data_IF_032054861350
#
_entry.id   IF_032054861350
#
_cell.length_a   1.000
_cell.length_b   1.000
_cell.length_c   1.000
_cell.angle_alpha   90.00
_cell.angle_beta   90.00
_cell.angle_gamma   90.00
#
_symmetry.space_group_name_H-M   'P 1'
#
loop_
_entity.id
_entity.type
_entity.pdbx_description
1 polymer ?
#
# COMPACT_ATOMS: atom_id res chain seq x y z
N UNK A 1 -37.09 -7.28 16.04
CA UNK A 1 -37.52 -8.39 14.36
C UNK A 1 -36.28 -8.77 13.83
N UNK A 2 -36.05 -9.69 12.90
CA UNK A 2 -35.02 -10.35 12.55
C UNK A 2 -34.82 -9.70 10.88
N UNK A 3 -35.12 -9.02 10.19
CA UNK A 3 -34.93 -8.88 8.85
C UNK A 3 -33.61 -8.21 9.03
N UNK A 4 -33.08 -7.33 9.68
CA UNK A 4 -31.79 -6.25 8.93
C UNK A 4 -30.63 -7.20 9.34
N UNK A 5 -30.39 -8.45 10.44
CA UNK A 5 -29.55 -9.49 10.54
C UNK A 5 -29.02 -10.08 9.61
N UNK A 6 -30.40 -10.61 8.62
CA UNK A 6 -29.93 -11.44 7.06
C UNK A 6 -29.79 -10.61 5.91
N UNK A 7 -30.05 -9.22 6.06
CA UNK A 7 -29.98 -8.48 4.53
C UNK A 7 -27.97 -7.98 5.22
N UNK A 8 -28.08 -8.06 6.25
CA UNK A 8 -26.13 -7.59 6.44
C UNK A 8 -25.46 -8.77 6.23
N UNK A 9 -25.94 -9.96 6.90
CA UNK A 9 -25.22 -11.20 6.12
C UNK A 9 -24.95 -11.75 4.34
N UNK A 10 -26.59 -11.45 4.43
CA UNK A 10 -26.55 -11.03 2.77
C UNK A 10 -25.37 -10.75 1.62
N UNK A 11 -25.35 -9.07 2.33
CA UNK A 11 -24.54 -8.27 1.94
C UNK A 11 -22.74 -8.83 2.11
N UNK A 12 -22.76 -9.03 3.31
CA UNK A 12 -21.20 -9.33 3.67
C UNK A 12 -20.82 -10.92 2.70
N UNK A 13 -21.49 -12.01 2.96
CA UNK A 13 -21.30 -12.58 1.96
C UNK A 13 -21.48 -12.43 0.27
N UNK A 14 -21.78 -11.60 -0.44
CA UNK A 14 -22.08 -10.97 -1.66
C UNK A 14 -20.21 -10.52 -1.80
N UNK A 15 -20.07 -9.21 -0.69
CA UNK A 15 -18.33 -8.82 -0.48
C UNK A 15 -17.36 -9.95 -0.36
N UNK A 16 -17.60 -11.13 0.42
CA UNK A 16 -16.95 -12.02 0.42
C UNK A 16 -16.57 -13.14 -0.49
N UNK A 17 -17.70 -13.71 -1.37
CA UNK A 17 -17.60 -14.29 -2.58
C UNK A 17 -17.19 -13.24 -3.31
N UNK A 18 -17.47 -11.63 -3.86
CA UNK A 18 -16.69 -11.09 -4.56
C UNK A 18 -14.68 -10.87 -4.62
N UNK A 19 -14.18 -10.83 -3.36
CA UNK A 19 -13.14 -11.19 -2.71
C UNK A 19 -12.55 -12.27 -3.76
N UNK A 20 -13.21 -13.61 -3.30
CA UNK A 20 -12.81 -14.78 -3.60
C UNK A 20 -12.82 -14.74 -4.82
N UNK A 21 -13.21 -14.35 -5.69
CA UNK A 21 -13.36 -13.99 -7.16
C UNK A 21 -12.05 -13.51 -7.73
N UNK A 22 -11.97 -12.29 -6.96
CA UNK A 22 -10.59 -11.56 -7.50
C UNK A 22 -9.39 -12.25 -7.17
N UNK A 23 -9.53 -13.23 -5.83
CA UNK A 23 -8.26 -13.42 -5.48
C UNK A 23 -8.14 -14.61 -6.61
N UNK A 24 -9.33 -15.93 -6.75
CA UNK A 24 -8.93 -16.63 -7.96
C UNK A 24 -8.54 -16.26 -9.06
N UNK A 25 -9.04 -14.93 -9.82
CA UNK A 25 -8.45 -14.72 -10.80
C UNK A 25 -7.23 -13.78 -10.93
N UNK A 26 -6.56 -13.68 -9.85
CA UNK A 26 -5.00 -13.26 -9.93
C UNK A 26 -4.55 -14.65 -9.63
N UNK A 27 -4.42 -15.54 -8.67
CA UNK A 27 -4.34 -16.81 -8.76
C UNK A 27 -4.08 -17.42 -10.42
N UNK A 28 -5.03 -17.59 -11.02
CA UNK A 28 -4.93 -17.95 -12.31
C UNK A 28 -4.22 -17.32 -13.28
N UNK A 29 -4.31 -15.64 -13.29
CA UNK A 29 -3.31 -14.84 -14.03
C UNK A 29 -1.98 -15.12 -13.59
N UNK A 30 -1.32 -15.35 -12.29
CA UNK A 30 -0.34 -15.55 -11.85
C UNK A 30 0.35 -17.01 -12.35
N UNK A 31 -0.47 -18.34 -12.04
CA UNK A 31 0.30 -19.20 -13.03
C UNK A 31 -0.11 -19.16 -14.19
N UNK A 32 -1.21 -18.48 -15.09
CA UNK A 32 -1.00 -18.14 -16.89
C UNK A 32 0.76 -18.01 -17.04
N UNK A 33 0.95 -16.76 -16.48
CA UNK A 33 1.67 -15.86 -16.40
C UNK A 33 3.58 -16.68 -15.95
N UNK A 34 3.18 -17.92 -15.04
CA UNK A 34 4.58 -18.66 -14.88
C UNK A 34 4.40 -20.15 -15.68
N UNK A 35 3.37 -20.41 -16.49
CA UNK A 35 3.52 -21.28 -17.55
C UNK A 35 4.01 -20.78 -18.94
N UNK A 36 4.01 -19.33 -18.94
CA UNK A 36 4.32 -18.89 -19.88
C UNK A 36 5.56 -18.28 -20.11
N UNK A 37 6.39 -18.40 -18.86
CA UNK A 37 7.60 -17.99 -18.65
C UNK A 37 7.84 -16.76 -18.46
N UNK A 38 6.41 -15.62 -18.57
CA UNK A 38 7.20 -14.62 -18.94
C UNK A 38 7.42 -13.48 -17.71
N UNK A 39 7.51 -14.34 -16.33
CA UNK A 39 8.87 -13.28 -15.59
C UNK A 39 10.36 -13.24 -15.51
N UNK A 40 11.09 -14.29 -16.51
CA UNK A 40 12.28 -14.26 -16.91
C UNK A 40 11.99 -13.07 -18.09
N UNK A 41 11.00 -13.17 -18.93
CA UNK A 41 11.53 -12.50 -20.13
C UNK A 41 10.87 -10.95 -20.12
N UNK A 42 9.92 -10.09 -18.87
CA UNK A 42 9.74 -9.71 -18.03
C UNK A 42 11.15 -8.68 -17.02
N UNK A 43 11.96 -9.64 -16.29
CA UNK A 43 12.77 -9.34 -16.19
C UNK A 43 13.58 -8.75 -16.64
N UNK A 44 14.46 -9.77 -17.85
CA UNK A 44 15.02 -9.25 -19.27
C UNK A 44 14.57 -7.92 -19.93
N UNK A 45 13.57 -7.71 -19.78
CA UNK A 45 12.66 -6.68 -20.37
C UNK A 45 12.90 -5.57 -19.73
N UNK A 46 13.17 -5.48 -18.32
CA UNK A 46 13.74 -4.38 -17.69
C UNK A 46 14.77 -4.24 -17.95
N UNK A 47 14.88 -3.29 -18.71
CA UNK A 47 16.57 -2.70 -19.00
C UNK A 47 16.98 -2.69 -17.92
N UNK A 48 18.25 -3.00 -18.03
CA UNK A 48 19.36 -3.12 -17.10
C UNK A 48 19.68 -1.47 -16.75
N UNK A 49 19.10 -0.88 -15.45
CA UNK A 49 19.40 0.48 -15.55
C UNK A 49 21.19 0.96 -15.54
N UNK A 50 21.91 0.36 -16.59
CA UNK A 50 23.02 1.08 -16.52
C UNK A 50 24.00 2.43 -16.39
N UNK A 51 22.51 2.82 -15.84
CA UNK A 51 22.92 5.01 -15.20
C UNK A 51 23.93 4.61 -14.26
N UNK A 52 24.14 3.91 -13.21
CA UNK A 52 25.28 3.43 -12.18
C UNK A 52 26.06 2.89 -12.53
N UNK A 53 26.16 2.63 -13.82
CA UNK A 53 27.47 1.99 -14.44
C UNK A 53 28.58 2.69 -14.88
N UNK A 54 27.54 4.33 -15.47
CA UNK A 54 28.06 5.04 -16.05
C UNK A 54 28.02 6.47 -15.22
N UNK A 55 27.69 6.53 -14.31
CA UNK A 55 28.23 7.71 -12.72
C UNK A 55 29.39 6.98 -12.41
N UNK A 56 29.81 5.24 -12.29
CA UNK A 56 30.61 4.80 -11.44
C UNK A 56 31.46 5.18 -12.32
N UNK A 57 31.72 5.18 -13.68
CA UNK A 57 32.49 5.72 -14.91
C UNK A 57 33.19 7.10 -14.90
N UNK A 58 32.12 7.60 -14.43
CA UNK A 58 31.98 9.38 -14.71
C UNK A 58 33.07 9.60 -14.00
N UNK A 59 32.84 9.06 -12.41
CA UNK A 59 33.05 9.11 -11.06
C UNK A 59 35.29 8.80 -11.27
N UNK A 60 35.23 7.77 -11.50
CA UNK A 60 36.91 6.95 -11.84
C UNK A 60 37.45 7.81 -12.63
N UNK A 61 36.57 8.45 -14.14
CA UNK A 61 37.55 9.31 -14.87
C UNK A 61 37.39 10.65 -14.62
N UNK A 62 36.53 11.32 -13.88
CA UNK A 62 37.17 12.47 -13.04
C UNK A 62 38.12 12.59 -12.17
N UNK A 63 38.41 11.34 -11.25
CA UNK A 63 39.45 10.87 -10.17
C UNK A 63 40.66 11.09 -10.80
N UNK A 64 40.89 10.59 -11.85
CA UNK A 64 41.87 10.30 -12.86
C UNK A 64 42.50 11.63 -13.65
N UNK A 65 41.39 12.47 -14.01
CA UNK A 65 41.66 13.68 -14.17
C UNK A 65 41.93 14.79 -13.43
N UNK A 66 41.66 14.86 -12.73
CA UNK A 66 42.15 15.65 -11.06
C UNK A 66 43.46 15.12 -10.89
N UNK A 67 43.81 13.96 -10.66
CA UNK A 67 45.41 13.59 -10.40
C UNK A 67 45.89 13.74 -11.53
N UNK A 68 45.70 13.66 -12.33
CA UNK A 68 46.51 14.08 -13.28
C UNK A 68 46.95 15.89 -13.37
N UNK A 69 46.02 16.59 -13.23
CA UNK A 69 45.81 18.39 -12.91
C UNK A 69 46.83 18.03 -11.43
N UNK A 70 46.74 17.84 -10.53
CA UNK A 70 47.61 17.62 -9.47
C UNK A 70 49.10 16.95 -9.62
N UNK A 71 49.05 16.01 -10.51
CA UNK A 71 50.85 15.67 -10.95
C UNK A 71 51.34 16.83 -11.89
N UNK A 72 50.29 17.32 -12.62
CA UNK A 72 50.85 18.49 -13.75
C UNK A 72 51.42 19.60 -12.83
N UNK A 73 50.56 20.35 -11.90
CA UNK A 73 51.08 21.23 -10.79
C UNK A 73 52.39 21.09 -10.40
N UNK A 74 52.75 19.97 -9.77
CA UNK A 74 53.86 19.50 -8.98
C UNK A 74 54.86 19.44 -9.97
N UNK A 75 55.21 19.39 -11.31
CA UNK A 75 56.29 19.17 -12.39
C UNK A 75 56.30 20.52 -13.12
N UNK A 76 55.72 21.51 -13.15
CA UNK A 76 55.59 22.80 -13.81
C UNK A 76 56.11 24.04 -13.00
N UNK A 77 57.06 24.90 -13.53
CA UNK A 77 57.23 25.74 -12.53
C UNK A 77 56.42 27.22 -12.53
N UNK A 78 56.28 27.62 -11.70
CA UNK A 78 55.69 28.46 -10.67
C UNK A 78 54.26 29.53 -12.15
N UNK A 79 54.34 29.12 -13.44
CA UNK A 79 52.91 30.08 -14.02
C UNK A 79 51.86 29.58 -14.02
N UNK A 80 51.71 28.00 -13.61
CA UNK A 80 50.40 27.75 -13.43
C UNK A 80 49.41 27.90 -12.23
N UNK A 81 48.56 29.09 -12.33
CA UNK A 81 47.97 29.13 -11.20
C UNK A 81 46.89 28.68 -11.05
N UNK A 82 46.12 27.89 -11.49
CA UNK A 82 44.76 27.39 -12.19
C UNK A 82 44.56 27.15 -10.85
N UNK A 83 43.05 27.92 -10.99
CA UNK A 83 42.28 28.15 -9.27
C UNK A 83 41.73 26.90 -9.04
N UNK A 84 42.16 25.95 -8.32
CA UNK A 84 41.85 24.46 -8.23
C UNK A 84 40.27 24.40 -7.83
N UNK A 85 39.97 25.71 -7.13
CA UNK A 85 38.46 25.30 -6.49
C UNK A 85 37.45 25.17 -6.69
N UNK A 86 37.22 26.06 -8.47
CA UNK A 86 35.70 25.11 -9.06
C UNK A 86 36.22 24.15 -9.77
N UNK A 87 37.35 23.46 -9.61
CA UNK A 87 37.15 22.14 -9.77
C UNK A 87 37.06 21.03 -9.21
N UNK A 88 37.47 21.92 -7.50
CA UNK A 88 36.98 20.79 -6.54
C UNK A 88 35.53 20.78 -6.25
N UNK A 89 34.93 21.89 -6.32
CA UNK A 89 33.36 21.62 -6.49
C UNK A 89 32.37 20.84 -7.95
N UNK A 90 32.82 20.79 -8.44
CA UNK A 90 32.81 20.07 -9.73
C UNK A 90 33.03 18.62 -9.33
N UNK A 91 33.79 18.44 -8.90
CA UNK A 91 34.31 17.05 -8.75
C UNK A 91 33.32 16.49 -7.70
N UNK A 92 32.72 17.39 -6.37
CA UNK A 92 32.43 16.92 -5.21
C UNK A 92 30.90 17.30 -5.68
N UNK A 93 30.43 17.73 -6.73
CA UNK A 93 28.75 18.05 -7.11
C UNK A 93 28.33 16.56 -7.66
N UNK A 94 29.61 15.78 -8.60
CA UNK A 94 29.43 15.23 -9.72
C UNK A 94 29.48 13.67 -8.69
N UNK A 95 30.23 13.66 -7.80
CA UNK A 95 30.44 12.46 -6.32
C UNK A 95 29.30 12.68 -6.06
N UNK A 96 28.60 13.47 -5.60
CA UNK A 96 27.32 13.27 -5.03
C UNK A 96 26.38 13.49 -5.77
N UNK A 97 25.92 13.66 -6.87
CA UNK A 97 24.86 13.49 -7.95
C UNK A 97 24.22 11.94 -7.94
N UNK A 98 25.50 10.84 -8.54
CA UNK A 98 24.97 9.16 -7.98
C UNK A 98 24.43 9.49 -7.00
N UNK A 99 24.89 9.37 -5.52
CA UNK A 99 24.39 8.98 -4.24
C UNK A 99 23.39 9.68 -4.25
N UNK A 100 22.80 10.92 -4.51
CA UNK A 100 21.65 11.81 -4.91
C UNK A 100 20.17 10.71 -5.81
N UNK A 101 20.56 10.60 -6.71
CA UNK A 101 20.23 9.66 -7.60
C UNK A 101 19.80 8.74 -6.92
N UNK A 102 20.77 7.38 -6.62
CA UNK A 102 20.25 6.43 -6.19
C UNK A 102 19.12 6.42 -5.09
N UNK A 103 19.23 6.95 -4.00
CA UNK A 103 18.49 7.90 -2.93
C UNK A 103 17.19 8.07 -3.41
N UNK A 104 17.06 8.71 -4.42
CA UNK A 104 15.97 8.86 -5.22
C UNK A 104 15.22 8.09 -6.07
N UNK A 105 15.84 7.29 -6.43
CA UNK A 105 15.85 6.35 -7.71
C UNK A 105 15.33 4.77 -6.92
N UNK A 106 15.78 4.13 -6.07
CA UNK A 106 15.26 3.25 -4.77
C UNK A 106 14.01 3.19 -4.60
N UNK A 107 12.78 4.70 -4.96
CA UNK A 107 11.80 4.63 -4.50
C UNK A 107 10.74 3.93 -5.65
N UNK A 108 11.25 4.05 -6.76
CA UNK A 108 10.24 3.93 -8.05
C UNK A 108 10.73 2.61 -9.00
N UNK A 109 11.04 1.52 -8.60
CA UNK A 109 10.89 0.76 -9.77
C UNK A 109 9.46 -0.02 -9.82
N UNK A 110 9.10 0.12 -11.04
CA UNK A 110 7.48 -0.13 -11.74
C UNK A 110 7.47 -1.50 -10.97
N UNK A 111 6.46 -1.75 -10.86
CA UNK A 111 5.76 -2.92 -10.24
C UNK A 111 5.58 -3.65 -11.91
N UNK A 112 5.83 -4.90 -11.79
CA UNK A 112 5.81 -6.16 -13.04
C UNK A 112 4.44 -6.68 -12.82
N UNK A 113 3.61 -6.73 -13.73
CA UNK A 113 2.17 -7.16 -13.68
C UNK A 113 2.11 -8.12 -12.92
N UNK A 114 3.08 -9.21 -12.68
CA UNK A 114 3.27 -10.52 -11.81
C UNK A 114 3.08 -9.62 -10.00
N UNK A 115 3.84 -9.04 -10.02
CA UNK A 115 3.73 -8.15 -8.90
C UNK A 115 2.67 -7.64 -7.95
N UNK A 116 2.07 -7.32 -9.69
CA UNK A 116 0.68 -6.36 -9.30
C UNK A 116 -0.17 -7.50 -8.88
N UNK A 117 -0.36 -8.67 -8.96
CA UNK A 117 -1.27 -9.70 -9.24
C UNK A 117 -0.86 -10.20 -7.91
N UNK A 118 -0.10 -10.87 -7.25
CA UNK A 118 0.47 -10.87 -6.10
C UNK A 118 0.09 -9.94 -4.76
N UNK A 119 0.23 -8.54 -5.32
CA UNK A 119 0.04 -8.22 -4.16
C UNK A 119 -1.25 -7.89 -4.31
N UNK A 120 -2.29 -7.79 -4.98
CA UNK A 120 -3.62 -7.84 -4.93
C UNK A 120 -4.32 -8.89 -4.47
N UNK A 121 -3.81 -10.29 -4.51
CA UNK A 121 -4.27 -11.18 -4.04
C UNK A 121 -4.18 -11.17 -2.63
N UNK A 122 -2.84 -11.05 -2.65
CA UNK A 122 -2.58 -10.60 -0.90
C UNK A 122 -3.54 -9.74 0.08
N UNK A 123 -3.81 -8.38 -0.63
CA UNK A 123 -4.52 -7.44 -0.32
C UNK A 123 -5.98 -8.33 -0.08
N UNK A 124 -6.32 -8.69 -0.80
CA UNK A 124 -7.65 -9.45 -0.73
C UNK A 124 -8.07 -10.35 0.36
N UNK A 125 -6.96 -10.95 0.48
CA UNK A 125 -6.70 -12.21 1.54
C UNK A 125 -6.44 -11.45 3.02
N UNK A 126 -6.01 -10.05 2.33
CA UNK A 126 -6.16 -10.18 4.20
C UNK A 126 -7.50 -9.63 4.41
N UNK A 127 -7.83 -8.51 3.64
CA UNK A 127 -9.39 -7.89 4.44
C UNK A 127 -10.25 -9.26 4.01
N UNK A 128 -10.55 -9.86 3.52
CA UNK A 128 -11.13 -11.23 3.81
C UNK A 128 -10.96 -12.11 5.08
N UNK A 129 -10.23 -12.59 5.49
CA UNK A 129 -9.69 -12.86 6.39
C UNK A 129 -9.77 -12.86 7.96
N UNK A 130 -9.26 -10.96 7.89
CA UNK A 130 -9.23 -10.35 9.01
C UNK A 130 -10.36 -9.83 9.13
N UNK A 131 -11.28 -9.42 8.32
CA UNK A 131 -11.91 -8.22 8.13
C UNK A 131 -13.25 -8.91 8.40
N UNK A 132 -13.46 -9.21 6.74
CA UNK A 132 -15.27 -9.97 6.86
C UNK A 132 -15.55 -11.36 7.51
N UNK A 133 -14.68 -12.44 7.00
CA UNK A 133 -14.65 -13.60 7.98
C UNK A 133 -15.59 -13.62 9.35
N UNK A 134 -14.24 -12.95 9.92
CA UNK A 134 -14.42 -12.48 11.54
C UNK A 134 -15.70 -11.27 12.09
N UNK A 135 -16.01 -10.68 11.06
CA UNK A 135 -17.27 -9.41 10.97
C UNK A 135 -18.34 -10.57 10.66
N UNK A 136 -18.55 -11.19 9.27
CA UNK A 136 -19.59 -12.67 9.22
C UNK A 136 -19.91 -13.28 10.63
N UNK A 137 -18.93 -13.74 11.12
CA UNK A 137 -19.37 -14.80 12.75
C UNK A 137 -19.82 -13.65 13.60
N UNK A 138 -19.21 -12.72 13.99
CA UNK A 138 -19.38 -11.84 14.91
C UNK A 138 -20.99 -11.02 14.70
N UNK A 139 -21.27 -10.94 13.33
CA UNK A 139 -23.05 -10.58 13.39
C UNK A 139 -24.07 -12.02 13.28
N UNK A 140 -23.16 -13.06 13.03
CA UNK A 140 -24.33 -14.01 13.06
C UNK A 140 -24.49 -14.58 14.71
N UNK A 141 -23.00 -14.48 15.28
CA UNK A 141 -23.17 -14.47 16.87
C UNK A 141 -23.93 -13.24 17.73
N UNK A 142 -24.07 -12.18 16.98
CA UNK A 142 -24.53 -10.99 17.79
C UNK A 142 -23.46 -10.40 18.28
N UNK A 143 -21.71 -11.32 18.42
CA UNK A 143 -20.67 -10.82 19.40
C UNK A 143 -20.44 -9.62 19.03
N UNK A 144 -20.92 -8.63 20.37
CA UNK A 144 -20.24 -7.17 19.96
C UNK A 144 -18.71 -6.98 20.35
N UNK A 145 -17.98 -8.10 21.38
CA UNK A 145 -16.81 -8.32 21.78
C UNK A 145 -16.02 -8.29 20.35
N UNK A 146 -15.97 -9.42 19.90
CA UNK A 146 -15.34 -9.72 18.79
C UNK A 146 -15.54 -8.28 17.61
N UNK A 147 -16.64 -7.88 17.12
CA UNK A 147 -17.06 -7.22 16.49
C UNK A 147 -15.90 -5.15 16.96
N UNK A 148 -15.85 -5.34 18.45
CA UNK A 148 -15.04 -4.20 19.32
C UNK A 148 -13.62 -4.59 18.71
N UNK A 149 -12.94 -6.07 18.64
CA UNK A 149 -11.56 -6.39 18.57
C UNK A 149 -11.69 -6.10 16.83
N UNK A 150 -12.56 -6.25 16.15
CA UNK A 150 -12.28 -5.67 14.33
C UNK A 150 -11.72 -4.57 14.48
N UNK A 151 -12.65 -3.74 15.19
CA UNK A 151 -12.25 -1.88 15.26
C UNK A 151 -10.97 -1.41 15.58
N UNK A 152 -10.78 -2.25 16.93
CA UNK A 152 -9.15 -2.22 17.19
C UNK A 152 -8.16 -2.83 16.29
N UNK A 153 -8.46 -3.90 15.99
CA UNK A 153 -7.74 -4.46 14.62
C UNK A 153 -7.12 -3.21 13.29
N UNK A 154 -8.34 -2.32 12.91
CA UNK A 154 -8.65 -1.79 11.95
C UNK A 154 -7.84 -0.61 12.02
N UNK A 155 -8.01 0.16 13.07
CA UNK A 155 -7.32 1.34 13.42
C UNK A 155 -5.84 1.03 13.93
N UNK A 156 -5.40 -0.29 14.37
CA UNK A 156 -4.41 -0.60 15.54
C UNK A 156 -3.00 -1.51 14.06
N UNK A 157 -3.61 -2.23 13.56
CA UNK A 157 -2.76 -2.78 11.85
C UNK A 157 -2.85 -2.29 10.51
N UNK A 158 -1.76 -1.43 10.60
CA UNK A 158 -1.55 -0.75 9.43
C UNK A 158 -1.63 -1.45 8.35
N UNK A 159 -1.50 -2.99 8.51
CA UNK A 159 -1.28 -3.49 7.18
C UNK A 159 -3.31 -3.82 7.00
N UNK A 160 -3.86 -3.88 7.79
CA UNK A 160 -5.29 -4.35 7.15
C UNK A 160 -6.16 -3.10 7.27
N UNK A 161 -5.44 -2.08 7.34
CA UNK A 161 -5.83 -0.97 7.05
C UNK A 161 -5.67 0.06 5.48
N UNK A 162 -4.26 -0.56 5.62
CA UNK A 162 -4.35 -0.52 4.10
C UNK A 162 -4.69 -1.44 3.27
N UNK A 163 -5.34 -2.56 3.18
CA UNK A 163 -5.58 -3.68 2.38
C UNK A 163 -6.71 -3.30 2.27
N UNK A 164 -7.85 -2.08 3.00
CA UNK A 164 -8.86 -1.87 3.40
C UNK A 164 -9.24 -0.68 2.01
N UNK A 165 -8.32 0.39 2.21
CA UNK A 165 -8.45 1.16 1.48
C UNK A 165 -7.67 0.90 -0.09
N UNK A 166 -6.76 0.34 -0.18
CA UNK A 166 -6.23 -0.09 -1.56
C UNK A 166 -7.24 -1.06 -2.05
N UNK A 167 -8.18 -1.50 -1.57
CA UNK A 167 -9.12 -3.01 -1.91
C UNK A 167 -10.07 -1.76 -2.22
N UNK A 168 -10.43 -0.09 -1.92
CA UNK A 168 -11.79 0.56 -2.65
C UNK A 168 -12.93 0.02 -1.04
N UNK A 169 -12.38 -0.82 0.01
CA UNK A 169 -13.62 -1.95 0.84
C UNK A 169 -14.09 -0.25 2.06
N UNK A 170 -13.48 1.07 1.70
CA UNK A 170 -13.98 1.98 2.76
C UNK A 170 -12.47 2.59 3.75
N UNK A 171 -13.18 3.73 4.46
CA UNK A 171 -12.21 4.56 5.29
C UNK A 171 -11.91 3.56 6.49
N UNK A 172 -10.80 2.73 6.76
CA UNK A 172 -10.63 1.66 7.95
C UNK A 172 -11.29 2.56 9.28
N UNK A 173 -10.64 4.13 9.24
CA UNK A 173 -11.19 4.75 10.51
C UNK A 173 -12.81 4.79 10.95
N UNK A 174 -13.39 5.18 9.33
CA UNK A 174 -14.66 5.53 9.59
C UNK A 174 -15.48 3.90 10.28
N UNK A 175 -14.67 3.20 9.25
CA UNK A 175 -15.29 1.63 9.44
C UNK A 175 -15.14 1.30 11.25
N UNK A 176 -14.14 1.38 11.33
CA UNK A 176 -13.77 0.97 12.87
C UNK A 176 -14.59 1.93 13.96
N UNK A 177 -14.87 2.90 13.79
CA UNK A 177 -15.83 3.57 14.48
C UNK A 177 -17.14 3.44 14.17
N UNK A 178 -17.85 3.10 13.07
CA UNK A 178 -18.97 2.42 12.80
C UNK A 178 -19.04 0.93 13.84
N UNK A 179 -18.25 0.58 14.23
CA UNK A 179 -18.61 -0.91 14.66
C UNK A 179 -18.40 -0.61 16.29
N UNK A 180 -17.43 0.35 16.43
CA UNK A 180 -17.39 0.91 17.83
C UNK A 180 -18.76 1.78 18.55
N UNK A 181 -19.41 2.19 17.61
CA UNK A 181 -20.97 2.86 17.56
C UNK A 181 -22.12 1.56 17.63
N UNK A 182 -21.93 0.63 16.89
CA UNK A 182 -22.63 -0.55 17.06
C UNK A 182 -22.44 -1.45 18.44
N UNK A 183 -21.17 -1.67 18.89
CA UNK A 183 -20.59 -2.39 20.17
C UNK A 183 -21.41 -1.47 21.29
N UNK A 184 -21.41 -0.82 21.18
CA UNK A 184 -21.24 0.48 22.71
C UNK A 184 -22.64 1.23 22.18
N UNK A 185 -23.96 0.58 21.57
CA UNK A 185 -25.37 1.50 20.99
C UNK A 185 -26.02 1.92 22.21
N UNK A 186 -26.27 2.74 22.78
CA UNK A 186 -27.28 3.43 23.17
C UNK A 186 -28.23 4.18 22.74
N UNK A 187 -29.17 4.37 23.27
CA UNK A 187 -30.21 5.12 22.21
C UNK A 187 -30.26 6.84 22.37
N UNK A 188 -29.21 7.48 22.97
CA UNK A 188 -28.62 8.30 22.67
C UNK A 188 -28.06 9.08 21.72
N UNK A 189 -27.46 7.83 21.03
CA UNK A 189 -26.59 7.71 20.12
C UNK A 189 -27.16 8.05 18.92
N UNK A 190 -28.41 8.14 18.48
CA UNK A 190 -28.97 7.52 17.62
C UNK A 190 -29.10 8.41 16.33
N UNK A 191 -28.93 9.70 16.39
CA UNK A 191 -28.08 10.63 15.62
C UNK A 191 -26.99 10.67 15.22
N UNK A 192 -25.92 10.36 16.29
CA UNK A 192 -24.36 9.88 15.71
C UNK A 192 -24.60 8.70 14.75
N UNK A 193 -25.24 7.62 14.99
CA UNK A 193 -25.30 6.62 14.62
C UNK A 193 -25.98 6.40 13.03
N UNK A 194 -26.86 7.74 13.15
CA UNK A 194 -27.80 8.05 11.61
C UNK A 194 -26.89 8.73 10.52
N UNK A 195 -25.85 9.35 11.27
CA UNK A 195 -24.69 10.49 10.15
C UNK A 195 -23.67 9.41 10.26
N UNK A 196 -23.06 8.63 10.69
CA UNK A 196 -22.55 8.08 10.56
C UNK A 196 -22.58 6.92 9.29
N UNK A 197 -24.03 6.57 9.64
CA UNK A 197 -24.43 5.58 8.28
C UNK A 197 -24.42 6.19 7.05
N UNK A 198 -25.25 7.37 7.35
CA UNK A 198 -25.26 8.26 6.03
C UNK A 198 -23.81 8.59 5.16
N UNK A 199 -22.23 8.36 5.85
CA UNK A 199 -20.94 8.75 5.49
C UNK A 199 -20.14 7.29 5.15
N UNK A 200 -20.52 6.26 5.90
CA UNK A 200 -19.88 5.08 4.78
C UNK A 200 -20.76 4.33 3.43
N UNK A 201 -19.50 4.10 3.12
CA UNK A 201 -19.20 3.67 1.72
C UNK A 201 -19.41 1.77 1.44
N UNK A 202 -19.25 1.27 2.83
CA UNK A 202 -19.29 -0.26 3.08
C UNK A 202 -20.75 -0.47 3.37
N UNK A 203 -20.94 -1.11 2.66
CA UNK A 203 -22.79 -1.33 2.49
C UNK A 203 -22.88 -2.22 3.85
N UNK A 204 -22.49 -3.54 4.08
CA UNK A 204 -22.61 -4.50 5.15
C UNK A 204 -22.37 -3.40 6.76
N UNK A 205 -21.33 -2.35 6.85
CA UNK A 205 -21.60 -1.97 7.85
C UNK A 205 -22.57 -0.94 7.78
N UNK A 206 -23.14 -0.04 6.80
CA UNK A 206 -24.23 0.75 6.58
C UNK A 206 -25.28 -0.11 6.78
N UNK A 207 -25.81 -1.44 6.38
CA UNK A 207 -27.11 -2.24 7.01
C UNK A 207 -27.04 -2.45 7.94
N UNK A 208 -25.90 -2.76 8.86
CA UNK A 208 -25.54 -3.19 9.99
C UNK A 208 -26.06 -2.01 11.37
N UNK A 209 -25.93 -0.31 10.76
CA UNK A 209 -25.83 0.49 11.54
C UNK A 209 -27.53 0.55 11.15
N UNK A 210 -27.95 1.28 10.11
CA UNK A 210 -29.37 1.03 9.87
C UNK A 210 -30.11 0.32 10.76
N UNK A 211 -29.69 -1.17 10.44
CA UNK A 211 -31.28 -1.71 11.62
C UNK A 211 -30.99 -1.15 12.69
N UNK A 212 -29.95 -0.45 13.38
CA UNK A 212 -30.28 -0.32 14.93
C UNK A 212 -31.13 0.92 15.15
N UNK A 213 -31.27 1.69 14.40
CA UNK A 213 -31.84 2.88 14.21
C UNK A 213 -33.36 2.37 13.68
N UNK A 214 -33.93 1.74 12.39
CA UNK A 214 -35.46 1.20 12.78
C UNK A 214 -35.39 0.21 13.39
N UNK A 215 -34.75 -0.21 14.05
CA UNK A 215 -35.45 -1.27 15.39
C UNK A 215 -35.24 -0.45 16.50
N UNK A 216 -35.05 1.16 16.49
CA UNK A 216 -35.15 1.90 17.80
C UNK A 216 -36.75 2.58 17.60
N UNK A 217 -37.34 3.03 16.45
CA UNK A 217 -38.15 3.61 16.06
C UNK A 217 -39.70 3.10 16.55
N UNK A 218 -39.90 1.14 16.58
CA UNK A 218 -40.66 0.55 17.23
C UNK A 218 -40.94 -0.08 18.80
#
# INVERSE_FOLDING_TARGET
MIMGKEEVLAEIDRRIKRLEAEIQMAEDRIRYLEEIGAPVRYRALQRKDYTVYYLVFMGIWMLIGTLALLLMRNRLPYSFNVPLLPYIVIALVLLAAPAVYLLWSGREKPKTPMEEFEERERLARDVLTRFYRPLREAVEKDDRETMRAIAEELLNNPVLAGSVEEMAEGDPKLMAYALYLYSNYSPELVEEVRETAGRLSNKPLKALLSGLVEGSEG
#
